data_IF_116289582405
#
_entry.id   IF_116289582405
#
_cell.length_a   1.000
_cell.length_b   1.000
_cell.length_c   1.000
_cell.angle_alpha   90.00
_cell.angle_beta   90.00
_cell.angle_gamma   90.00
#
_symmetry.space_group_name_H-M   'P 1'
#
loop_
_entity.id
_entity.type
_entity.pdbx_description
1 polymer ?
#
# COMPACT_ATOMS: atom_id res chain seq x y z
N UNK A 1 -6.18 0.81 16.25
CA UNK A 1 -6.91 1.59 15.15
C UNK A 1 -6.40 0.75 13.74
N UNK A 2 -4.99 0.68 13.65
CA UNK A 2 -4.41 0.31 12.04
C UNK A 2 -4.93 -0.98 11.86
N UNK A 3 -5.12 -2.03 12.57
CA UNK A 3 -6.23 -3.23 11.82
C UNK A 3 -7.29 -3.40 11.73
N UNK A 4 -8.20 -2.13 12.42
CA UNK A 4 -9.17 -1.79 11.75
C UNK A 4 -9.35 -1.12 10.24
N UNK A 5 -8.22 -0.03 10.23
CA UNK A 5 -8.00 1.10 8.86
C UNK A 5 -7.61 -0.02 8.00
N UNK A 6 -6.76 -1.12 7.97
CA UNK A 6 -6.67 -2.15 7.33
C UNK A 6 -7.03 -3.19 6.80
N UNK A 7 -8.48 -3.76 7.88
CA UNK A 7 -9.61 -4.11 7.09
C UNK A 7 -10.47 -3.54 6.59
N UNK A 8 -10.67 -2.13 6.56
CA UNK A 8 -11.55 -1.12 5.37
C UNK A 8 -11.23 -0.92 4.73
N UNK A 9 -9.71 -0.07 4.70
CA UNK A 9 -9.42 0.75 3.62
C UNK A 9 -9.61 0.43 2.16
N UNK A 10 -9.85 -0.45 1.86
CA UNK A 10 -10.55 -0.79 0.58
C UNK A 10 -12.16 -0.93 0.13
N UNK A 11 -12.78 -0.58 1.15
CA UNK A 11 -14.34 -1.29 1.41
C UNK A 11 -15.42 -0.29 0.26
N UNK A 12 -14.76 0.99 -0.56
CA UNK A 12 -15.05 2.09 -1.06
C UNK A 12 -14.74 1.45 -2.94
N UNK A 13 -14.17 0.21 -3.06
CA UNK A 13 -14.17 -0.61 -3.84
C UNK A 13 -15.50 -1.08 -4.52
N UNK A 14 -16.06 -1.74 -3.62
CA UNK A 14 -17.81 -2.13 -4.30
C UNK A 14 -18.99 -1.09 -4.63
N UNK A 15 -18.25 0.29 -4.36
CA UNK A 15 -18.75 1.40 -4.91
C UNK A 15 -18.02 1.95 -6.28
N UNK A 16 -16.78 2.27 -6.33
CA UNK A 16 -16.44 2.35 -7.43
C UNK A 16 -14.36 2.52 -6.86
N UNK A 17 -14.35 2.11 -7.96
CA UNK A 17 -12.46 1.97 -7.79
C UNK A 17 -11.65 3.49 -7.84
N UNK A 18 -12.78 4.83 -8.81
CA UNK A 18 -12.89 5.86 -8.52
C UNK A 18 -13.20 6.52 -7.18
N UNK A 19 -12.29 7.30 -6.25
CA UNK A 19 -12.89 7.72 -4.45
C UNK A 19 -13.09 7.04 -4.54
N UNK A 20 -12.29 5.46 -4.09
CA UNK A 20 -12.31 4.43 -3.49
C UNK A 20 -12.39 4.70 -1.74
N UNK A 21 -11.10 5.10 -1.63
CA UNK A 21 -10.61 5.85 -0.06
C UNK A 21 -11.52 6.74 0.46
N UNK A 22 -12.11 7.69 -0.37
CA UNK A 22 -13.22 8.63 0.01
C UNK A 22 -14.55 7.76 0.46
N UNK A 23 -14.94 7.38 -0.38
CA UNK A 23 -15.77 5.85 -0.20
C UNK A 23 -16.17 5.06 1.16
N UNK A 24 -14.65 4.56 1.20
CA UNK A 24 -14.68 3.95 2.16
C UNK A 24 -14.53 4.63 3.46
N UNK A 25 -13.63 5.52 3.12
CA UNK A 25 -13.93 6.30 4.75
C UNK A 25 -15.51 6.80 4.99
N UNK A 26 -15.97 7.08 4.18
CA UNK A 26 -17.85 7.42 4.93
C UNK A 26 -18.32 6.41 5.03
N UNK A 27 -18.37 5.09 4.41
CA UNK A 27 -18.53 3.83 4.81
C UNK A 27 -18.32 3.08 6.47
N UNK A 28 -16.88 3.54 6.32
CA UNK A 28 -16.54 3.25 8.27
C UNK A 28 -16.87 3.97 8.71
N UNK A 29 -16.85 5.43 8.98
CA UNK A 29 -17.67 6.23 9.72
C UNK A 29 -19.04 6.08 9.86
N UNK A 30 -19.70 5.21 8.80
CA UNK A 30 -21.17 4.49 9.25
C UNK A 30 -20.97 3.58 10.10
N UNK A 31 -20.46 2.26 9.83
CA UNK A 31 -20.43 1.24 10.71
C UNK A 31 -19.75 1.38 11.43
N UNK A 32 -18.53 2.38 11.89
CA UNK A 32 -17.94 2.58 13.26
C UNK A 32 -18.71 3.00 14.33
N UNK A 33 -19.43 3.82 14.08
CA UNK A 33 -20.34 4.66 14.74
C UNK A 33 -21.63 4.42 15.17
N UNK A 34 -22.36 3.08 14.30
CA UNK A 34 -23.59 1.85 14.75
C UNK A 34 -23.10 1.06 15.40
N UNK A 35 -21.79 0.82 15.78
CA UNK A 35 -20.93 0.03 16.79
C UNK A 35 -20.65 0.68 18.08
N UNK A 36 -20.65 2.08 18.24
CA UNK A 36 -20.67 2.64 18.98
C UNK A 36 -18.96 2.82 19.31
N UNK A 37 -18.08 2.44 18.79
CA UNK A 37 -16.99 3.22 18.84
C UNK A 37 -16.69 4.75 18.50
N UNK A 38 -15.17 4.85 20.13
CA UNK A 38 -15.35 6.45 20.59
C UNK A 38 -14.92 7.47 18.76
N UNK A 39 -15.67 8.51 19.10
CA UNK A 39 -15.41 9.92 17.82
C UNK A 39 -13.39 9.89 17.57
N UNK A 40 -12.75 10.09 19.24
CA UNK A 40 -11.55 10.21 18.50
C UNK A 40 -10.68 8.89 17.75
N UNK A 41 -11.73 7.70 18.12
CA UNK A 41 -10.85 6.44 17.39
C UNK A 41 -11.64 6.43 15.71
N UNK A 42 -12.55 6.61 15.75
CA UNK A 42 -13.40 6.81 14.66
C UNK A 42 -12.58 8.00 13.39
N UNK A 43 -12.83 9.29 13.94
CA UNK A 43 -11.57 9.68 13.21
C UNK A 43 -10.57 9.81 12.72
N UNK A 44 -9.28 8.93 13.48
CA UNK A 44 -8.00 8.08 13.29
C UNK A 44 -8.31 7.35 12.05
N UNK A 45 -9.41 6.43 11.77
CA UNK A 45 -9.72 5.15 11.14
C UNK A 45 -9.99 5.44 9.68
N UNK A 46 -11.04 6.82 9.74
CA UNK A 46 -11.51 7.78 8.59
C UNK A 46 -10.29 8.24 8.04
N UNK A 47 -9.61 9.44 8.73
CA UNK A 47 -8.68 9.79 8.36
C UNK A 47 -7.55 8.95 7.80
N UNK A 48 -7.68 7.86 7.95
CA UNK A 48 -6.44 6.74 7.00
C UNK A 48 -6.85 6.38 5.86
N UNK A 49 -7.97 5.68 6.26
CA UNK A 49 -8.59 5.23 5.01
C UNK A 49 -8.95 6.29 3.45
N UNK A 50 -9.48 7.71 3.90
CA UNK A 50 -9.24 8.70 3.50
C UNK A 50 -8.55 9.28 2.49
N UNK A 51 -6.95 9.01 2.99
CA UNK A 51 -6.05 9.41 2.75
C UNK A 51 -4.95 8.52 2.12
N UNK A 52 -5.05 7.15 2.02
CA UNK A 52 -4.10 5.93 1.22
C UNK A 52 -4.32 5.26 0.19
N UNK A 53 -5.08 6.28 -0.80
CA UNK A 53 -5.07 6.50 -2.15
C UNK A 53 -3.68 7.45 -2.71
N UNK A 54 -2.58 6.87 -3.85
CA UNK A 54 -1.97 7.85 -4.32
C UNK A 54 -1.82 9.10 -5.02
N UNK A 55 -3.03 9.09 -5.93
CA UNK A 55 -3.68 10.28 -6.42
C UNK A 55 -4.29 11.38 -5.47
N UNK A 56 -4.37 11.48 -4.51
CA UNK A 56 -5.16 11.75 -3.85
C UNK A 56 -4.97 12.22 -2.02
N UNK A 57 -4.47 11.29 -1.70
CA UNK A 57 -4.17 11.21 -0.09
C UNK A 57 -2.45 11.78 0.25
N UNK A 58 -2.41 11.55 1.51
CA UNK A 58 -0.61 12.05 2.30
C UNK A 58 -1.21 11.24 3.07
N UNK A 59 0.17 10.48 3.99
CA UNK A 59 0.18 10.53 5.22
C UNK A 59 -0.13 11.56 6.27
N UNK A 60 -1.36 11.22 7.50
CA UNK A 60 -2.05 12.79 7.71
C UNK A 60 -1.47 11.89 9.67
N UNK A 61 -1.55 10.97 9.79
CA UNK A 61 -1.47 10.27 11.49
C UNK A 61 -0.66 9.48 11.33
N UNK A 62 -0.33 8.59 12.15
CA UNK A 62 0.85 7.20 12.40
C UNK A 62 0.19 5.86 12.26
N UNK A 63 -1.09 6.00 12.56
CA UNK A 63 -2.32 5.17 11.42
C UNK A 63 -2.20 5.10 9.95
N UNK A 64 -2.44 6.30 9.06
CA UNK A 64 -2.53 6.39 7.91
C UNK A 64 -1.03 6.04 7.59
N UNK A 65 0.03 6.58 8.00
CA UNK A 65 1.42 6.46 7.87
C UNK A 65 1.74 4.77 7.58
N UNK A 66 0.90 4.02 8.98
CA UNK A 66 1.27 2.42 8.88
C UNK A 66 0.66 1.66 8.00
N UNK A 67 -0.87 2.63 7.26
CA UNK A 67 -1.34 1.61 6.63
C UNK A 67 -1.24 1.59 5.19
N UNK A 68 -0.19 3.34 4.74
CA UNK A 68 0.28 3.13 3.35
C UNK A 68 1.28 2.58 3.40
N UNK A 69 2.08 2.11 4.30
CA UNK A 69 3.88 1.33 4.32
C UNK A 69 2.99 -0.31 4.03
N UNK A 70 1.91 -0.69 4.49
CA UNK A 70 1.25 -2.08 4.56
C UNK A 70 0.48 -2.21 3.24
N UNK A 71 -0.18 -1.29 2.79
CA UNK A 71 -0.75 -1.35 1.25
C UNK A 71 -0.07 -1.40 0.61
N UNK A 72 0.82 -0.25 0.30
CA UNK A 72 1.86 -0.32 -0.66
C UNK A 72 2.94 -0.81 -0.96
N UNK A 73 3.61 -1.71 0.34
CA UNK A 73 4.37 -2.48 -0.16
C UNK A 73 4.12 -3.65 -0.69
N UNK A 74 2.90 -3.86 -0.61
CA UNK A 74 2.17 -5.18 -0.72
C UNK A 74 2.67 -5.44 -2.36
N UNK A 75 3.52 -5.89 -2.78
CA UNK A 75 3.64 -6.45 -4.53
C UNK A 75 4.12 -7.98 -4.26
N UNK A 76 3.75 -8.84 -4.75
CA UNK A 76 4.11 -10.02 -4.83
C UNK A 76 3.08 -10.97 -5.83
N UNK A 77 3.94 -12.26 -6.58
CA UNK A 77 3.42 -13.06 -7.43
C UNK A 77 2.18 -13.56 -6.75
N UNK A 78 1.92 -13.98 -5.54
CA UNK A 78 0.63 -14.65 -5.05
C UNK A 78 -0.83 -14.01 -4.83
N UNK A 79 -0.32 -12.31 -5.39
CA UNK A 79 -1.56 -11.66 -5.39
C UNK A 79 -1.99 -11.97 -6.88
N UNK A 80 -1.56 -12.54 -7.71
CA UNK A 80 -2.20 -12.46 -8.70
C UNK A 80 -3.08 -13.92 -9.03
N UNK A 81 -4.27 -13.55 -9.41
CA UNK A 81 -5.15 -15.10 -9.33
C UNK A 81 -5.48 -15.47 -10.81
N UNK A 82 -5.08 -14.32 -11.41
CA UNK A 82 -5.27 -14.84 -12.91
C UNK A 82 -4.38 -16.43 -13.11
N UNK A 83 -4.80 -17.28 -13.52
CA UNK A 83 -3.27 -18.67 -14.07
C UNK A 83 -3.50 -18.54 -15.57
N UNK A 84 -4.28 -18.04 -16.25
CA UNK A 84 -3.91 -17.74 -17.59
C UNK A 84 -2.60 -16.80 -18.23
N UNK A 85 -1.79 -17.07 -17.98
CA UNK A 85 -0.21 -15.78 -18.51
C UNK A 85 -0.95 -15.06 -20.13
N UNK A 86 -1.30 -15.56 -20.91
CA UNK A 86 -1.85 -14.48 -22.16
C UNK A 86 -2.82 -13.87 -21.81
N UNK A 87 -3.88 -13.54 -21.01
CA UNK A 87 -4.76 -12.76 -20.70
C UNK A 87 -4.51 -11.70 -19.39
N UNK A 88 -2.88 -11.69 -18.72
CA UNK A 88 -2.21 -10.78 -17.99
C UNK A 88 -1.93 -9.38 -18.52
N UNK A 89 -2.73 -8.44 -17.79
CA UNK A 89 -2.72 -7.13 -17.87
C UNK A 89 -1.03 -6.75 -17.10
N UNK A 90 -0.78 -5.16 -17.54
CA UNK A 90 0.72 -4.78 -16.97
C UNK A 90 1.04 -4.73 -15.29
N UNK A 91 -0.60 -4.74 -14.93
CA UNK A 91 -0.06 -5.51 -13.26
C UNK A 91 -0.03 -6.76 -12.76
N UNK A 92 -1.20 -7.42 -13.19
CA UNK A 92 -0.78 -8.75 -13.29
C UNK A 92 0.88 -9.36 -13.79
N UNK A 93 1.24 -9.06 -14.76
CA UNK A 93 2.55 -9.00 -15.23
C UNK A 93 3.24 -8.77 -14.24
N UNK A 94 3.51 -7.61 -13.99
CA UNK A 94 4.59 -6.93 -12.96
C UNK A 94 4.79 -7.63 -11.39
N UNK A 95 3.23 -7.97 -11.26
CA UNK A 95 3.05 -8.71 -10.01
C UNK A 95 3.55 -10.15 -10.03
N UNK A 96 3.25 -10.86 -11.25
CA UNK A 96 3.90 -12.12 -11.26
C UNK A 96 5.23 -12.30 -11.57
N UNK A 97 6.02 -11.29 -11.97
CA UNK A 97 7.27 -11.11 -12.03
C UNK A 97 7.97 -11.22 -10.39
N UNK A 98 7.27 -10.54 -9.24
CA UNK A 98 8.30 -10.75 -8.12
C UNK A 98 8.06 -12.16 -7.62
N UNK A 99 8.77 -12.52 -7.44
CA UNK A 99 8.96 -14.22 -7.10
C UNK A 99 9.76 -14.42 -5.41
N UNK A 100 10.20 -13.01 -4.92
CA UNK A 100 10.21 -12.71 -3.49
C UNK A 100 9.92 -11.62 -3.06
N UNK A 101 9.28 -11.31 -2.21
CA UNK A 101 8.42 -9.64 -1.72
C UNK A 101 9.15 -9.75 0.14
N UNK A 102 10.12 -9.22 0.25
CA UNK A 102 10.16 -8.97 1.44
C UNK A 102 10.11 -7.58 2.70
N UNK A 103 9.64 -6.63 3.44
CA UNK A 103 9.35 -5.90 3.99
C UNK A 103 10.35 -6.22 5.49
N UNK A 104 11.55 -5.44 5.87
CA UNK A 104 12.03 -5.13 6.74
C UNK A 104 11.87 -4.26 7.37
N UNK A 105 12.07 -3.97 8.85
CA UNK A 105 11.27 -3.08 9.65
C UNK A 105 12.93 -2.93 10.49
N UNK A 106 13.68 -1.95 10.57
CA UNK A 106 14.97 -2.01 11.66
C UNK A 106 13.92 -0.61 12.49
N UNK A 107 13.65 -0.68 13.37
CA UNK A 107 13.39 0.03 14.72
C UNK A 107 14.57 0.76 15.20
N UNK A 108 15.92 0.46 15.72
CA UNK A 108 16.75 1.30 15.82
C UNK A 108 17.29 2.66 15.04
N UNK A 109 17.59 2.03 13.24
CA UNK A 109 17.89 2.69 12.58
C UNK A 109 16.74 3.46 11.76
N UNK A 110 15.40 3.36 12.02
CA UNK A 110 14.11 3.69 11.60
C UNK A 110 14.24 3.65 9.82
N UNK A 111 14.95 2.12 9.22
CA UNK A 111 14.85 2.42 8.03
C UNK A 111 13.54 1.20 7.95
N UNK A 112 13.20 0.82 6.81
CA UNK A 112 11.54 0.15 6.22
C UNK A 112 12.82 -0.22 4.68
N UNK A 113 12.72 -1.43 4.68
CA UNK A 113 13.61 -1.54 3.07
C UNK A 113 12.46 -2.94 2.80
N UNK A 114 11.78 -2.59 1.85
CA UNK A 114 11.45 -3.82 0.83
C UNK A 114 12.20 -3.76 -0.44
N UNK A 115 12.47 -5.37 -0.19
CA UNK A 115 13.54 -5.84 -0.98
C UNK A 115 12.88 -7.13 -2.03
N UNK A 116 12.96 -6.96 -3.52
CA UNK A 116 11.87 -7.50 -4.53
C UNK A 116 12.99 -8.07 -5.51
N UNK A 117 13.08 -9.85 -5.34
CA UNK A 117 13.35 -10.26 -6.40
C UNK A 117 12.53 -10.32 -7.29
N UNK A 118 12.59 -9.93 -8.59
CA UNK A 118 12.10 -9.83 -9.85
C UNK A 118 12.65 -10.79 -11.04
N UNK A 119 12.03 -11.94 -11.61
CA UNK A 119 12.22 -12.08 -12.71
C UNK A 119 11.86 -11.32 -14.03
N UNK A 120 13.05 -10.99 -14.37
CA UNK A 120 13.51 -9.90 -15.97
C UNK A 120 13.13 -10.67 -17.21
N UNK A 121 12.99 -11.89 -17.14
CA UNK A 121 12.48 -12.41 -18.12
C UNK A 121 10.57 -11.94 -18.50
N UNK A 122 10.10 -12.23 -17.54
CA UNK A 122 8.61 -11.93 -17.35
C UNK A 122 8.93 -10.30 -17.23
N UNK A 123 9.00 -9.49 -16.82
CA UNK A 123 8.93 -8.09 -16.35
C UNK A 123 10.27 -7.20 -16.01
N UNK A 124 10.56 -6.11 -16.45
CA UNK A 124 12.02 -5.11 -16.63
C UNK A 124 11.21 -4.11 -15.06
N UNK A 125 12.86 -3.72 -14.53
CA UNK A 125 12.50 -2.94 -13.33
C UNK A 125 11.69 -1.77 -14.21
N UNK A 126 11.72 -1.31 -15.52
CA UNK A 126 11.40 0.05 -16.01
C UNK A 126 9.55 -0.39 -15.65
N UNK A 127 9.28 -1.43 -16.39
CA UNK A 127 7.61 -1.72 -16.20
C UNK A 127 6.55 -1.72 -14.40
N UNK A 128 8.23 -2.20 -13.51
CA UNK A 128 7.50 -2.16 -12.24
C UNK A 128 7.61 -0.65 -11.98
N UNK A 129 8.41 0.53 -12.43
CA UNK A 129 8.19 1.71 -11.83
C UNK A 129 7.37 2.46 -12.69
N UNK A 130 6.54 2.12 -13.99
CA UNK A 130 5.52 2.55 -14.65
C UNK A 130 4.59 2.65 -13.58
N UNK A 131 4.42 1.22 -13.36
CA UNK A 131 3.28 0.89 -12.68
C UNK A 131 3.15 1.24 -10.68
N UNK A 132 3.78 1.38 -10.18
CA UNK A 132 4.39 1.49 -8.51
C UNK A 132 5.61 2.48 -8.22
N UNK A 133 5.60 3.42 -9.04
CA UNK A 133 6.50 4.43 -8.62
C UNK A 133 5.70 4.85 -8.01
N UNK A 134 4.21 5.80 -8.18
CA UNK A 134 3.26 6.37 -7.06
C UNK A 134 3.40 5.88 -5.88
N UNK A 135 2.98 4.68 -5.72
CA UNK A 135 3.28 3.79 -4.39
C UNK A 135 4.24 4.00 -3.88
N UNK A 136 5.62 3.33 -4.29
CA UNK A 136 6.58 3.09 -3.81
C UNK A 136 6.86 5.07 -3.20
N UNK A 137 6.62 6.12 -3.64
CA UNK A 137 6.87 7.68 -3.51
C UNK A 137 5.99 7.94 -2.09
N UNK A 138 4.74 6.79 -1.96
CA UNK A 138 4.09 7.03 -0.85
C UNK A 138 4.31 6.27 -0.07
N UNK A 139 5.37 5.18 0.26
CA UNK A 139 5.77 4.55 1.30
C UNK A 139 6.42 5.57 1.71
N UNK A 140 7.53 6.07 0.85
CA UNK A 140 8.58 7.53 1.46
C UNK A 140 7.90 7.92 1.66
N UNK A 141 6.83 8.89 1.88
CA UNK A 141 6.36 9.86 2.56
C UNK A 141 5.82 9.38 3.50
N UNK A 142 5.14 8.07 3.70
CA UNK A 142 4.77 7.62 5.25
C UNK A 142 6.02 7.15 6.22
N UNK A 143 6.84 6.59 5.81
CA UNK A 143 7.75 6.46 6.14
C UNK A 143 8.66 7.76 7.03
N UNK A 144 8.59 8.45 6.37
CA UNK A 144 9.04 9.93 6.66
C UNK A 144 8.89 10.75 7.40
N UNK A 145 7.37 10.57 7.38
CA UNK A 145 5.92 10.76 8.74
C UNK A 145 5.95 10.38 9.93
N UNK A 146 6.47 8.96 10.24
CA UNK A 146 7.08 8.35 10.95
C UNK A 146 8.79 8.38 11.65
N UNK A 147 9.09 9.72 10.87
CA UNK A 147 10.79 10.04 11.16
C UNK A 147 11.82 8.56 11.09
N UNK A 148 11.38 7.85 10.38
CA UNK A 148 12.59 7.07 9.44
C UNK A 148 12.22 7.07 7.98
N UNK A 149 12.96 6.25 7.01
CA UNK A 149 13.17 6.08 5.74
C UNK A 149 13.01 4.79 4.70
N UNK A 150 12.11 5.66 3.57
CA UNK A 150 12.12 4.07 3.02
C UNK A 150 12.98 3.71 1.88
N UNK A 151 13.56 2.16 1.76
CA UNK A 151 14.43 1.87 1.21
C UNK A 151 14.10 0.59 0.05
N UNK A 152 13.80 0.90 -1.47
CA UNK A 152 13.47 0.31 -2.15
C UNK A 152 14.94 -0.47 -2.87
N UNK A 153 15.03 -2.52 -2.69
CA UNK A 153 15.98 -3.46 -3.01
C UNK A 153 15.49 -4.01 -4.49
N UNK A 154 16.03 -3.86 -5.65
CA UNK A 154 15.16 -4.60 -6.60
C UNK A 154 16.84 -5.59 -7.03
N UNK A 155 16.70 -6.76 -7.40
CA UNK A 155 17.41 -7.97 -7.52
C UNK A 155 18.86 -7.65 -7.02
N UNK A 156 19.12 -6.92 -5.41
CA UNK A 156 19.95 -6.72 -4.69
C UNK A 156 20.71 -5.42 -5.10
N UNK A 157 19.91 -4.65 -5.82
CA UNK A 157 20.44 -3.32 -6.20
C UNK A 157 19.00 -2.52 -5.45
N UNK A 158 19.79 -1.49 -4.97
CA UNK A 158 19.40 0.40 -4.19
C UNK A 158 18.68 0.53 -5.16
N UNK A 159 17.66 1.19 -5.44
CA UNK A 159 16.66 1.97 -6.08
C UNK A 159 16.68 3.10 -5.48
N UNK A 160 16.19 3.17 -4.48
CA UNK A 160 15.54 4.61 -3.84
C UNK A 160 16.17 4.26 -1.99
#
# INVERSE_FOLDING_TARGET
MTKIAGFMHDTGNIISRSGHAQSGAILAFNILTRLGMAPQEISQVVSAIGNHDENSGSPVNPVSAALVLADKSDVRRSRVRNDDFAAFDIHDRVNYAVEESVLKIDGEQKILTLSLQIDTMISSKMEYFEIFLTRMMMCRKAADYLGGTFELIMNNTKMV
#
